data_IF_643597618936
#
_entry.id   IF_643597618936
#
_cell.length_a   1.000
_cell.length_b   1.000
_cell.length_c   1.000
_cell.angle_alpha   90.00
_cell.angle_beta   90.00
_cell.angle_gamma   90.00
#
_symmetry.space_group_name_H-M   'P 1'
#
loop_
_entity.id
_entity.type
_entity.pdbx_description
1 polymer ?
#
# COMPACT_ATOMS: atom_id res chain seq x y z
N UNK A 1 11.93 19.88 -9.71
CA UNK A 1 11.01 20.39 -8.67
C UNK A 1 9.37 20.55 -8.96
N UNK A 2 9.28 19.69 -9.74
CA UNK A 2 7.46 18.97 -9.41
C UNK A 2 7.52 17.93 -8.34
N UNK A 3 8.60 17.30 -8.23
CA UNK A 3 8.24 16.50 -7.04
C UNK A 3 8.22 16.44 -6.04
N UNK A 4 8.79 17.48 -5.60
CA UNK A 4 9.13 18.59 -3.80
C UNK A 4 6.88 19.03 -3.37
N UNK A 5 6.90 19.49 -4.59
CA UNK A 5 5.54 20.33 -4.84
C UNK A 5 4.50 19.12 -4.42
N UNK A 6 4.65 18.04 -5.10
CA UNK A 6 3.58 17.03 -5.29
C UNK A 6 3.48 16.40 -3.49
N UNK A 7 4.88 16.42 -2.86
CA UNK A 7 5.28 16.20 -1.56
C UNK A 7 4.16 16.67 -0.34
N UNK A 8 4.60 18.34 -0.86
CA UNK A 8 3.73 19.23 -0.12
C UNK A 8 2.49 19.16 0.07
N UNK A 9 1.71 19.18 -1.15
CA UNK A 9 0.49 19.36 -0.94
C UNK A 9 0.08 17.11 -0.81
N UNK A 10 0.60 16.38 -0.89
CA UNK A 10 0.10 15.52 0.23
C UNK A 10 -0.03 15.38 1.12
N UNK A 11 0.59 16.25 1.89
CA UNK A 11 0.83 16.43 3.44
C UNK A 11 -0.75 17.70 3.78
N UNK A 12 -0.87 18.56 2.94
CA UNK A 12 -1.75 19.15 2.98
C UNK A 12 -3.21 18.81 2.85
N UNK A 13 -3.56 17.16 1.74
CA UNK A 13 -4.07 16.38 1.91
C UNK A 13 -4.93 15.40 2.92
N UNK A 14 -3.58 15.20 3.58
CA UNK A 14 -3.78 14.34 4.82
C UNK A 14 -4.25 15.03 5.67
N UNK A 15 -3.89 16.36 6.16
CA UNK A 15 -4.07 17.06 7.35
C UNK A 15 -5.20 17.81 6.53
N UNK A 16 -5.70 18.16 6.43
CA UNK A 16 -7.29 18.61 5.87
C UNK A 16 -8.75 17.97 6.32
N UNK A 17 -8.78 16.83 6.69
CA UNK A 17 -9.66 15.77 6.79
C UNK A 17 -9.45 15.03 7.96
N UNK A 18 -8.75 15.26 9.02
CA UNK A 18 -8.28 14.61 10.51
C UNK A 18 -7.61 15.27 11.10
N UNK A 19 -8.35 15.04 12.64
CA UNK A 19 -8.36 15.77 13.88
C UNK A 19 -7.11 14.67 14.68
N UNK A 20 -7.03 13.55 13.96
CA UNK A 20 -5.63 12.62 14.42
C UNK A 20 -4.89 12.58 13.55
N UNK A 21 -3.56 12.78 14.19
CA UNK A 21 -2.26 12.71 12.94
C UNK A 21 -1.82 10.75 12.78
N UNK A 22 -2.16 10.92 10.87
CA UNK A 22 -2.47 9.67 10.17
C UNK A 22 -0.71 9.72 10.15
N UNK A 23 -0.35 9.13 10.61
CA UNK A 23 1.15 9.05 9.96
C UNK A 23 0.92 8.40 8.43
N UNK A 24 1.82 8.97 7.47
CA UNK A 24 2.31 8.22 6.72
C UNK A 24 3.45 7.01 6.89
N UNK A 25 2.53 5.84 7.09
CA UNK A 25 3.38 4.96 6.82
C UNK A 25 4.19 3.94 5.65
N UNK A 26 3.94 4.42 4.99
CA UNK A 26 4.57 3.85 3.48
C UNK A 26 4.09 4.59 2.00
N UNK A 27 5.14 4.56 1.36
CA UNK A 27 4.65 5.97 0.29
C UNK A 27 5.21 4.34 -0.65
N UNK A 28 4.60 4.34 -2.13
CA UNK A 28 4.89 3.61 -3.25
C UNK A 28 4.50 4.43 -4.53
N UNK A 29 5.68 4.20 -5.17
CA UNK A 29 5.08 4.84 -6.89
C UNK A 29 5.20 3.41 -7.35
N UNK A 30 4.09 3.66 -8.76
CA UNK A 30 4.16 2.73 -9.75
C UNK A 30 5.19 2.91 -10.61
N UNK A 31 5.33 1.37 -10.92
CA UNK A 31 6.86 0.94 -11.70
C UNK A 31 6.62 1.73 -12.90
N UNK A 32 5.75 2.33 -13.66
CA UNK A 32 5.47 2.38 -15.23
C UNK A 32 4.54 4.10 -14.86
N UNK A 33 4.16 4.40 -14.16
CA UNK A 33 3.27 5.38 -13.76
C UNK A 33 3.78 6.18 -13.18
N UNK A 34 4.60 7.26 -12.86
CA UNK A 34 5.02 8.21 -11.80
C UNK A 34 3.62 8.86 -11.45
N UNK A 35 3.20 8.99 -11.93
CA UNK A 35 1.11 9.79 -11.47
C UNK A 35 0.77 8.56 -10.96
N UNK A 36 0.95 7.64 -10.82
CA UNK A 36 0.26 6.67 -9.24
C UNK A 36 1.19 6.69 -8.46
N UNK A 37 0.47 6.87 -7.12
CA UNK A 37 1.32 6.45 -6.14
C UNK A 37 0.12 6.23 -5.33
N UNK A 38 0.45 5.62 -4.34
CA UNK A 38 -0.17 4.83 -3.01
C UNK A 38 0.76 4.88 -2.25
N UNK A 39 -0.21 5.49 -0.98
CA UNK A 39 -0.03 6.22 0.35
C UNK A 39 -0.68 5.10 1.82
N UNK A 40 0.16 4.59 2.02
CA UNK A 40 -0.66 3.97 3.73
C UNK A 40 -0.46 4.56 4.93
N UNK A 41 -1.22 4.97 5.53
CA UNK A 41 -1.39 5.49 6.69
C UNK A 41 -1.44 4.23 7.87
N UNK A 42 -1.60 5.05 9.02
CA UNK A 42 -2.09 3.63 10.15
C UNK A 42 -3.43 3.33 9.73
N UNK A 43 -4.65 4.02 9.68
CA UNK A 43 -6.19 3.51 9.55
C UNK A 43 -6.24 3.12 7.70
N UNK A 44 -6.10 3.84 6.56
CA UNK A 44 -6.38 3.57 5.58
C UNK A 44 -5.36 3.35 4.54
N UNK A 45 -5.41 3.31 2.97
CA UNK A 45 -4.31 3.33 1.94
C UNK A 45 -5.62 4.57 1.02
N UNK A 46 -4.42 4.94 0.51
CA UNK A 46 -5.09 6.02 -0.61
C UNK A 46 -4.17 5.89 -1.88
N UNK A 47 -4.45 6.23 -3.02
CA UNK A 47 -4.23 6.21 -4.32
C UNK A 47 -4.55 7.38 -5.41
N UNK A 48 -3.45 7.86 -5.45
CA UNK A 48 -3.99 9.12 -6.98
C UNK A 48 -3.45 8.14 -7.70
N UNK A 49 -3.73 9.27 -9.20
CA UNK A 49 -3.78 8.35 -10.36
C UNK A 49 -3.25 9.72 -11.29
N UNK A 50 -3.12 10.89 -10.79
CA UNK A 50 -2.78 12.47 -11.20
C UNK A 50 -2.16 13.39 -10.50
N UNK A 51 -0.76 12.46 -10.32
CA UNK A 51 0.49 13.18 -9.15
C UNK A 51 0.10 13.68 -7.71
N UNK A 52 -0.95 13.03 -7.30
CA UNK A 52 -1.28 13.68 -5.65
C UNK A 52 -2.55 14.87 -5.87
N UNK A 53 -2.91 15.12 -7.43
CA UNK A 53 -4.08 16.37 -6.91
C UNK A 53 -5.18 15.55 -6.24
N UNK A 54 -5.62 14.58 -6.52
CA UNK A 54 -6.76 14.18 -6.24
C UNK A 54 -6.35 12.66 -5.67
N UNK A 55 -6.99 12.17 -4.22
CA UNK A 55 -6.98 10.92 -3.54
C UNK A 55 -8.26 10.21 -3.30
N UNK A 56 -7.79 8.69 -3.84
CA UNK A 56 -8.96 7.78 -3.92
C UNK A 56 -8.77 6.78 -2.54
N UNK A 57 -9.73 6.85 -1.03
CA UNK A 57 -9.49 5.89 0.01
C UNK A 57 -10.08 4.25 -0.99
N UNK A 58 -8.70 3.69 -0.51
CA UNK A 58 -9.13 2.08 -1.22
C UNK A 58 -8.94 1.13 0.30
N UNK A 59 -9.30 1.49 1.30
CA UNK A 59 -9.28 0.41 2.37
C UNK A 59 -10.45 -0.49 2.60
N UNK A 60 -11.24 -0.26 1.11
CA UNK A 60 -12.56 -1.20 1.45
C UNK A 60 -12.26 -2.81 1.05
N UNK A 61 -12.77 -3.63 2.07
CA UNK A 61 -12.30 -5.17 1.68
C UNK A 61 -11.14 -5.37 2.71
N UNK A 62 -10.34 -4.73 3.93
CA UNK A 62 -9.83 -4.44 4.63
C UNK A 62 -10.64 -4.71 5.95
N UNK A 63 -9.86 -5.97 6.75
CA UNK A 63 -10.18 -5.40 8.11
C UNK A 63 -9.55 -4.54 8.86
N UNK A 64 -9.41 -3.67 9.63
CA UNK A 64 -9.01 -2.60 10.55
C UNK A 64 -7.46 -2.41 10.94
N UNK A 65 -6.71 -3.54 9.86
CA UNK A 65 -5.43 -4.18 9.90
C UNK A 65 -4.72 -2.66 9.77
N UNK A 66 -4.06 -2.11 10.58
CA UNK A 66 -2.64 -1.50 10.31
C UNK A 66 -1.86 -2.00 9.10
N UNK A 67 -1.34 -1.39 8.09
CA UNK A 67 -0.62 -1.20 6.86
C UNK A 67 0.62 -0.59 7.24
N UNK A 68 1.43 -2.17 7.20
CA UNK A 68 3.05 -1.25 7.41
C UNK A 68 4.12 -1.48 6.45
N UNK A 69 3.74 -2.04 5.65
CA UNK A 69 4.29 -2.57 4.35
C UNK A 69 3.05 -2.69 2.99
N UNK A 70 3.95 -2.42 1.63
CA UNK A 70 3.57 -2.23 0.70
C UNK A 70 4.23 -3.02 -0.66
N UNK A 71 3.78 -3.47 -1.72
CA UNK A 71 4.65 -3.84 -3.02
C UNK A 71 3.68 -3.54 -3.89
N UNK A 72 3.83 -3.09 -4.83
CA UNK A 72 3.57 -3.18 -6.41
C UNK A 72 4.30 -4.00 -7.16
N UNK A 73 3.58 -5.42 -7.93
CA UNK A 73 4.64 -6.06 -9.20
C UNK A 73 4.96 -5.31 -10.05
N UNK A 74 6.42 -4.89 -10.31
CA UNK A 74 6.88 -4.42 -11.22
C UNK A 74 6.44 -4.96 -12.69
N UNK A 75 6.12 -6.60 -12.87
CA UNK A 75 5.71 -6.84 -14.16
C UNK A 75 4.22 -6.85 -14.29
N UNK A 76 3.42 -7.11 -13.58
CA UNK A 76 2.32 -6.86 -13.31
C UNK A 76 1.38 -6.00 -12.28
N UNK A 77 1.55 -3.96 -12.77
CA UNK A 77 1.56 -3.21 -11.50
C UNK A 77 -0.04 -2.78 -10.72
N UNK A 78 -0.82 -3.81 -11.81
CA UNK A 78 -2.23 -4.13 -11.32
C UNK A 78 -2.28 -5.15 -9.55
N UNK A 79 -1.33 -5.68 -9.56
CA UNK A 79 -0.90 -6.20 -8.38
C UNK A 79 -0.41 -5.74 -7.72
N UNK A 80 -1.12 -5.70 -6.39
CA UNK A 80 -0.50 -4.73 -5.08
C UNK A 80 -0.54 -5.53 -3.98
N UNK A 81 0.04 -5.88 -2.78
CA UNK A 81 0.14 -6.32 -1.59
C UNK A 81 0.81 -5.38 -0.57
N UNK A 82 0.14 -5.30 0.14
CA UNK A 82 0.05 -5.04 1.82
C UNK A 82 0.17 -5.64 3.05
N UNK A 83 1.08 -5.42 3.56
CA UNK A 83 1.69 -6.28 5.21
C UNK A 83 0.73 -5.68 5.45
N UNK A 84 0.46 -6.17 7.07
CA UNK A 84 -0.23 -5.57 8.36
C UNK A 84 0.17 -6.34 9.09
N UNK A 85 -0.45 -5.16 10.15
CA UNK A 85 0.23 -5.94 11.67
C UNK A 85 -0.23 -6.68 12.63
N UNK A 86 -0.62 -8.08 12.53
CA UNK A 86 -1.41 -8.60 13.21
C UNK A 86 -2.39 -9.25 13.28
N UNK A 87 -2.62 -9.73 11.42
CA UNK A 87 -3.71 -9.85 10.36
C UNK A 87 -3.23 -11.10 9.19
N UNK A 88 -2.57 -10.58 8.52
CA UNK A 88 -2.16 -10.97 7.26
C UNK A 88 -0.96 -10.17 6.27
N UNK A 89 -1.19 -11.04 5.25
CA UNK A 89 -1.15 -10.18 4.01
C UNK A 89 -1.96 -10.57 2.87
N UNK A 90 -2.42 -8.85 2.61
CA UNK A 90 -3.59 -8.55 1.78
C UNK A 90 -3.02 -8.19 0.44
N UNK A 91 -3.74 -9.33 -1.06
CA UNK A 91 -3.76 -9.15 -2.38
C UNK A 91 -4.78 -8.56 -2.76
N UNK A 92 -4.03 -7.50 -4.01
CA UNK A 92 -5.03 -6.98 -5.04
C UNK A 92 -4.60 -7.55 -6.32
N UNK A 93 -5.60 -7.76 -7.16
CA UNK A 93 -5.20 -7.58 -8.35
C UNK A 93 -5.58 -6.80 -9.29
N UNK A 94 -6.47 -6.01 -8.99
CA UNK A 94 -7.21 -4.30 -9.48
C UNK A 94 -6.51 -3.17 -9.36
N UNK A 95 -5.14 -2.84 -8.52
CA UNK A 95 -5.12 -1.58 -8.23
C UNK A 95 -5.50 -1.58 -7.18
N UNK A 96 -5.81 -1.83 -6.12
CA UNK A 96 -6.09 -1.55 -4.93
C UNK A 96 -7.57 -1.49 -4.41
N UNK A 97 -8.55 -2.24 -5.64
CA UNK A 97 -10.25 -1.72 -5.84
C UNK A 97 -10.83 -2.81 -5.10
N UNK A 98 -9.80 -4.07 -4.78
CA UNK A 98 -10.30 -5.00 -3.99
C UNK A 98 -9.16 -5.58 -3.45
N UNK A 99 -9.45 -6.28 -1.98
CA UNK A 99 -8.14 -6.68 -1.16
C UNK A 99 -8.72 -8.15 -0.75
N UNK A 100 -7.65 -9.43 -1.01
CA UNK A 100 -8.06 -10.56 -0.62
C UNK A 100 -7.11 -10.89 0.55
N UNK A 101 -7.16 -11.36 1.67
CA UNK A 101 -6.39 -11.96 2.57
C UNK A 101 -5.91 -13.28 2.19
N UNK A 102 -4.27 -13.19 1.99
CA UNK A 102 -3.11 -14.12 1.88
C UNK A 102 -2.78 -15.00 3.26
N UNK A 103 -3.72 -16.33 3.45
CA UNK A 103 -3.40 -16.89 5.00
C UNK A 103 -2.59 -18.15 4.42
N UNK A 104 -3.00 -18.49 3.23
CA UNK A 104 -2.47 -20.05 3.43
C UNK A 104 -0.88 -20.01 3.01
N UNK A 105 -0.55 -20.92 3.71
CA UNK A 105 1.00 -20.99 4.36
C UNK A 105 1.40 -20.61 5.64
N UNK A 106 0.71 -19.29 5.93
CA UNK A 106 0.61 -18.70 6.96
C UNK A 106 0.12 -19.04 8.29
N UNK A 107 -0.54 -20.26 7.99
CA UNK A 107 -1.52 -20.90 9.31
C UNK A 107 -1.05 -21.23 10.76
N UNK A 108 0.43 -21.85 10.16
CA UNK A 108 1.42 -22.57 11.18
C UNK A 108 1.81 -21.81 12.51
N UNK A 109 1.91 -20.24 11.87
CA UNK A 109 3.39 -19.46 12.40
C UNK A 109 2.14 -18.56 13.64
N UNK A 110 2.06 -18.95 14.58
CA UNK A 110 1.35 -17.72 15.44
C UNK A 110 2.69 -17.16 15.46
N UNK A 111 2.57 -15.79 14.61
CA UNK A 111 3.12 -14.87 14.81
C UNK A 111 1.65 -13.73 14.48
N UNK A 112 2.33 -13.07 15.53
CA UNK A 112 2.29 -11.37 15.68
C UNK A 112 2.65 -11.04 14.39
N UNK A 113 2.04 -11.40 12.81
CA UNK A 113 2.97 -11.54 11.84
C UNK A 113 2.87 -9.73 11.55
N UNK A 114 3.82 -9.39 11.92
CA UNK A 114 4.33 -7.94 11.68
C UNK A 114 5.03 -8.29 10.01
N UNK A 115 4.28 -7.82 9.69
CA UNK A 115 5.36 -7.85 7.75
C UNK A 115 5.71 -6.78 6.98
N UNK A 116 7.07 -6.06 7.57
CA UNK A 116 7.76 -5.19 7.32
C UNK A 116 8.10 -4.86 6.07
N UNK A 117 8.20 -5.99 5.41
CA UNK A 117 8.78 -5.92 3.33
C UNK A 117 8.32 -7.09 2.75
N UNK A 118 8.63 -6.33 1.83
CA UNK A 118 8.15 -6.67 0.71
C UNK A 118 9.48 -7.27 -0.78
N UNK A 119 10.12 -8.44 -0.93
CA UNK A 119 11.22 -8.21 -1.96
C UNK A 119 10.91 -9.54 -3.01
N UNK A 120 10.43 -8.48 -4.30
CA UNK A 120 10.37 -9.13 -5.71
C UNK A 120 11.67 -9.88 -5.98
N UNK A 121 11.38 -11.08 -6.36
CA UNK A 121 13.19 -11.61 -7.11
C UNK A 121 13.32 -11.37 -8.13
N UNK A 122 14.36 -10.59 -8.14
CA UNK A 122 14.84 -9.83 -9.98
C UNK A 122 14.75 -11.12 -11.50
N UNK A 123 14.83 -12.20 -11.11
CA UNK A 123 15.19 -13.49 -11.70
C UNK A 123 13.89 -14.07 -11.87
N UNK A 124 12.42 -13.78 -10.98
CA UNK A 124 11.39 -14.92 -10.88
C UNK A 124 10.34 -14.33 -10.25
N UNK A 125 10.00 -12.75 -10.97
CA UNK A 125 8.37 -11.70 -11.02
C UNK A 125 7.70 -12.72 -10.41
N UNK A 126 7.39 -14.04 -10.17
CA UNK A 126 6.55 -14.61 -9.29
C UNK A 126 6.63 -15.30 -8.09
N UNK A 127 8.10 -15.09 -7.14
CA UNK A 127 8.32 -15.00 -6.09
C UNK A 127 8.27 -13.87 -5.42
N UNK A 128 7.75 -13.92 -4.23
CA UNK A 128 7.81 -12.64 -3.59
C UNK A 128 8.55 -12.97 -2.24
N UNK A 129 9.16 -12.81 -1.92
CA UNK A 129 9.79 -12.89 0.09
C UNK A 129 9.38 -11.71 0.77
#
# INVERSE_FOLDING_TARGET
MARILILSLLLAVVLSGCNRSDAIVVIQLHPKNPDIIYVATNDYIYKTRDGGQTWTNLSHGMSHSRVISMAIDPAYPATVYAGTKGDAVYKSYDGGQRWVSQRAGLDDVTISSVVNQFVFDPADNQHLF
#
